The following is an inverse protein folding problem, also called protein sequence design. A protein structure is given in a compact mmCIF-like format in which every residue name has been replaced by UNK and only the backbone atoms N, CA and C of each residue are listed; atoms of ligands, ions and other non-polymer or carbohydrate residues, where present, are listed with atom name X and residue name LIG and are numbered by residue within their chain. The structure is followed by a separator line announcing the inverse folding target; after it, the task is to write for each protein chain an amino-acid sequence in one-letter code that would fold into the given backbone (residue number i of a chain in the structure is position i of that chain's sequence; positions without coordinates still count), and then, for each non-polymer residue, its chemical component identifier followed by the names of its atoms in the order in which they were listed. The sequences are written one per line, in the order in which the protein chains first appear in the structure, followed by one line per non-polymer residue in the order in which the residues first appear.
data_IF_685188542834
#
_entry.id   IF_685188542834
#
_cell.length_a   1.000
_cell.length_b   1.000
_cell.length_c   1.000
_cell.angle_alpha   90.00
_cell.angle_beta   90.00
_cell.angle_gamma   90.00
#
_symmetry.space_group_name_H-M   'P 1'
#
loop_
_entity.id
_entity.type
_entity.pdbx_description
1 polymer ?
#
# COMPACT_ATOMS: atom_id res chain seq x y z
N UNK A 1 4.00 22.38 -10.58
CA UNK A 1 3.75 23.15 -9.35
C UNK A 1 4.78 23.11 -8.51
N UNK A 2 4.83 23.74 -7.35
CA UNK A 2 5.77 23.83 -6.14
C UNK A 2 4.95 23.46 -5.17
N UNK A 3 5.93 22.19 -4.45
CA UNK A 3 5.35 22.01 -2.76
C UNK A 3 6.42 22.35 -2.01
N UNK A 4 5.96 23.16 -0.60
CA UNK A 4 6.19 23.85 0.42
C UNK A 4 6.15 22.84 1.67
N UNK A 5 7.70 22.58 2.71
CA UNK A 5 7.56 22.20 3.85
C UNK A 5 7.23 23.70 4.28
N UNK A 6 6.06 23.91 5.75
CA UNK A 6 6.62 24.38 6.51
C UNK A 6 6.58 24.11 8.12
N UNK A 7 7.27 25.79 8.67
CA UNK A 7 7.69 24.65 9.75
C UNK A 7 7.65 26.14 10.75
N UNK A 8 6.74 26.46 12.30
CA UNK A 8 6.66 26.96 13.37
C UNK A 8 7.19 26.52 14.77
N UNK A 9 8.03 27.50 15.40
CA UNK A 9 8.04 27.21 16.65
C UNK A 9 6.89 28.02 17.64
N UNK A 10 6.83 29.42 16.78
CA UNK A 10 5.76 30.04 17.68
C UNK A 10 4.35 29.91 16.75
N UNK A 11 3.66 31.34 16.97
CA UNK A 11 2.23 31.35 16.41
C UNK A 11 2.67 31.02 14.85
N UNK A 12 3.38 31.65 14.18
CA UNK A 12 3.95 31.91 12.28
C UNK A 12 4.38 30.84 11.89
N UNK A 13 4.27 30.60 10.88
CA UNK A 13 4.81 29.08 9.64
C UNK A 13 5.54 30.13 8.90
N UNK A 14 6.93 29.27 8.66
CA UNK A 14 8.06 29.62 7.87
C UNK A 14 8.33 28.73 6.84
N UNK A 15 8.60 28.70 5.53
CA UNK A 15 8.69 27.84 4.50
C UNK A 15 9.96 27.82 5.10
N UNK A 16 10.52 26.40 5.01
CA UNK A 16 12.16 25.61 5.17
C UNK A 16 12.70 24.89 4.13
N UNK A 17 11.29 24.59 3.12
CA UNK A 17 11.96 23.99 2.18
C UNK A 17 10.93 23.98 1.28
N UNK A 18 11.22 24.25 -0.32
CA UNK A 18 10.59 23.78 -1.46
C UNK A 18 10.77 23.41 -2.53
N UNK A 19 10.08 22.76 -2.92
CA UNK A 19 10.48 21.55 -4.30
C UNK A 19 9.71 21.92 -5.25
N UNK A 20 10.26 21.26 -6.29
CA UNK A 20 8.99 20.72 -7.19
C UNK A 20 8.16 19.73 -7.53
N UNK A 21 7.05 19.46 -8.42
CA UNK A 21 6.05 18.33 -7.44
C UNK A 21 6.67 17.15 -7.58
N UNK A 22 7.95 16.85 -8.24
CA UNK A 22 8.47 15.29 -8.23
C UNK A 22 9.48 14.93 -7.23
N UNK A 23 10.06 16.11 -6.44
CA UNK A 23 10.38 15.71 -5.22
C UNK A 23 9.64 15.79 -3.82
N UNK A 24 9.32 14.57 -3.37
CA UNK A 24 8.77 14.79 -1.81
C UNK A 24 9.83 15.16 -0.39
N UNK A 25 9.06 15.51 0.15
CA UNK A 25 9.59 15.35 1.59
C UNK A 25 8.66 15.35 2.80
N UNK A 26 8.11 14.11 2.99
CA UNK A 26 7.13 14.34 3.63
C UNK A 26 7.16 13.83 5.09
N UNK A 27 7.22 14.86 5.77
CA UNK A 27 7.41 14.97 8.06
C UNK A 27 6.18 13.87 7.73
N UNK A 28 6.49 12.71 8.80
CA UNK A 28 5.95 11.29 9.47
C UNK A 28 5.82 12.21 11.28
N UNK A 29 6.99 12.39 11.37
CA UNK A 29 6.85 13.46 13.24
C UNK A 29 8.34 13.66 13.96
N UNK A 30 8.05 14.69 14.74
CA UNK A 30 9.02 15.50 15.34
C UNK A 30 10.10 13.85 16.09
N UNK A 31 11.60 14.09 16.03
CA UNK A 31 11.96 13.41 16.62
C UNK A 31 11.46 13.54 18.51
N UNK A 32 11.97 12.46 18.66
CA UNK A 32 11.87 12.47 20.35
C UNK A 32 11.94 13.28 21.17
N UNK A 33 12.79 14.15 20.93
CA UNK A 33 13.66 15.44 21.84
C UNK A 33 13.53 16.57 21.04
N UNK A 34 12.20 16.77 19.99
CA UNK A 34 11.62 17.96 19.19
C UNK A 34 12.55 18.61 18.51
N UNK A 35 13.64 18.48 17.92
CA UNK A 35 14.83 19.12 17.11
C UNK A 35 14.69 18.99 16.20
N UNK A 36 14.21 17.50 15.48
CA UNK A 36 14.29 17.60 14.05
C UNK A 36 13.09 16.52 13.29
N UNK A 37 12.96 16.29 12.52
CA UNK A 37 11.70 15.09 11.61
C UNK A 37 12.54 14.06 11.16
N UNK A 38 11.65 13.03 11.29
CA UNK A 38 11.91 11.74 10.43
C UNK A 38 10.54 12.53 9.12
N UNK A 39 11.32 12.06 8.08
CA UNK A 39 10.84 12.13 7.12
C UNK A 39 10.88 11.07 5.82
N UNK A 40 9.80 10.82 5.19
CA UNK A 40 10.05 10.53 4.24
C UNK A 40 10.57 11.31 2.98
N UNK A 41 11.37 10.96 2.34
CA UNK A 41 12.13 11.56 1.15
C UNK A 41 12.47 10.80 -0.27
N UNK A 42 12.13 11.56 -0.99
CA UNK A 42 13.11 10.61 -2.41
C UNK A 42 13.90 11.71 -3.27
N UNK A 43 14.28 12.61 -2.05
CA UNK A 43 15.50 13.69 -2.72
C UNK A 43 16.63 13.11 -2.49
N UNK A 44 17.52 13.14 -4.22
CA UNK A 44 18.02 13.00 -4.81
C UNK A 44 18.19 11.43 -4.91
N UNK A 45 17.45 10.80 -4.99
CA UNK A 45 16.91 8.90 -4.93
C UNK A 45 15.50 8.76 -6.16
N UNK A 46 15.57 7.36 -6.56
CA UNK A 46 14.35 7.28 -7.16
C UNK A 46 13.49 7.26 -6.18
N UNK A 47 13.45 6.04 -5.16
CA UNK A 47 12.33 5.54 -4.02
C UNK A 47 12.18 6.23 -2.68
N UNK A 48 11.26 6.63 -2.25
CA UNK A 48 11.26 7.90 -0.66
C UNK A 48 11.74 6.52 0.08
N UNK A 49 12.94 7.04 0.93
CA UNK A 49 13.75 6.50 1.71
C UNK A 49 12.66 6.87 3.31
N UNK A 50 13.47 6.66 4.46
CA UNK A 50 12.97 7.51 5.83
C UNK A 50 14.24 7.90 6.27
N UNK A 51 14.45 9.19 6.39
CA UNK A 51 15.91 9.62 7.02
C UNK A 51 15.02 10.45 8.41
N UNK A 52 16.02 10.63 8.95
CA UNK A 52 15.93 12.60 9.97
C UNK A 52 16.45 13.30 9.27
N UNK A 53 15.90 14.55 9.60
CA UNK A 53 15.62 15.87 9.08
C UNK A 53 15.69 17.02 9.81
N UNK A 54 17.36 17.75 9.02
CA UNK A 54 17.44 19.31 10.22
C UNK A 54 16.33 20.26 9.45
N UNK A 55 15.64 20.51 10.36
CA UNK A 55 14.84 21.71 10.22
C UNK A 55 15.61 23.30 9.93
N UNK A 56 16.64 23.39 10.38
CA UNK A 56 17.32 24.55 9.94
C UNK A 56 18.03 24.66 8.54
N UNK A 57 18.63 23.20 8.26
CA UNK A 57 19.23 23.16 7.24
C UNK A 57 18.66 22.97 6.04
N UNK A 58 17.38 22.11 6.35
CA UNK A 58 16.19 21.94 5.21
C UNK A 58 17.17 20.51 4.45
N UNK A 59 17.79 19.40 5.64
CA UNK A 59 18.40 18.82 4.57
C UNK A 59 18.21 17.17 5.87
N UNK A 60 18.32 16.47 4.89
CA UNK A 60 17.76 14.58 5.67
C UNK A 60 19.49 14.79 5.98
N UNK A 61 19.84 13.73 6.87
CA UNK A 61 20.71 13.82 7.98
C UNK A 61 20.94 11.88 7.59
N UNK A 62 20.43 10.93 8.66
CA UNK A 62 20.64 10.00 8.85
C UNK A 62 19.69 8.90 8.38
N UNK A 63 20.31 8.49 7.12
CA UNK A 63 19.06 7.05 6.55
C UNK A 63 19.13 6.19 7.44
N UNK A 64 17.12 6.15 8.04
CA UNK A 64 17.06 4.96 8.75
C UNK A 64 16.29 3.96 7.79
N UNK A 65 15.94 3.81 7.03
CA UNK A 65 15.54 2.73 6.54
C UNK A 65 15.15 2.99 4.39
N UNK A 66 15.66 2.27 3.89
CA UNK A 66 15.01 2.05 2.28
C UNK A 66 14.89 0.38 1.93
N UNK A 67 14.25 0.83 0.69
CA UNK A 67 13.69 -0.38 0.00
C UNK A 67 14.30 -0.01 -1.85
N UNK A 68 14.63 -1.18 -2.20
CA UNK A 68 15.60 -1.06 -3.74
C UNK A 68 13.99 -1.38 -4.11
N UNK A 69 12.97 -1.53 -4.20
CA UNK A 69 11.25 -1.82 -5.22
C UNK A 69 10.67 -1.18 -5.07
N UNK A 70 10.34 -0.67 -3.75
CA UNK A 70 9.34 0.51 -3.57
C UNK A 70 9.74 1.81 -2.77
N UNK A 71 8.71 2.54 -2.38
CA UNK A 71 8.87 3.93 -1.59
C UNK A 71 8.24 3.40 -0.33
N UNK A 72 8.89 3.86 0.59
CA UNK A 72 9.07 3.59 1.86
C UNK A 72 8.31 5.13 2.62
N UNK A 73 6.81 4.51 3.55
CA UNK A 73 6.77 5.89 4.53
C UNK A 73 6.12 5.49 5.71
N UNK A 74 6.11 4.33 6.11
CA UNK A 74 5.43 4.06 6.89
C UNK A 74 6.57 4.18 7.80
N UNK A 75 6.75 4.68 8.83
CA UNK A 75 7.56 4.65 10.48
C UNK A 75 6.69 4.34 11.49
N UNK A 76 6.78 3.42 12.58
CA UNK A 76 6.63 2.93 13.59
C UNK A 76 7.19 3.37 14.34
N UNK A 77 6.56 3.81 15.99
CA UNK A 77 7.42 4.35 17.01
C UNK A 77 6.56 3.69 18.64
N UNK A 78 7.36 3.46 19.65
CA UNK A 78 6.61 3.85 21.13
C UNK A 78 6.74 4.94 21.51
N UNK A 79 5.81 5.61 22.18
CA UNK A 79 5.68 6.95 22.38
C UNK A 79 5.69 7.20 23.93
N UNK A 80 5.65 5.72 24.81
CA UNK A 80 5.73 5.55 26.06
C UNK A 80 7.32 5.58 26.52
N UNK A 81 7.96 4.64 25.49
CA UNK A 81 9.49 4.67 25.19
C UNK A 81 10.23 5.46 24.51
N UNK A 82 10.47 6.36 23.48
CA UNK A 82 10.77 7.02 22.78
C UNK A 82 11.25 6.33 21.93
N UNK A 83 11.48 5.41 21.44
CA UNK A 83 12.21 4.73 20.51
C UNK A 83 11.61 4.21 18.92
N UNK A 84 11.94 4.15 17.83
CA UNK A 84 11.37 3.40 16.55
C UNK A 84 11.19 2.26 16.83
N UNK A 85 10.23 1.98 16.42
CA UNK A 85 10.04 0.26 16.52
C UNK A 85 9.79 -0.61 15.17
N UNK A 86 9.60 0.12 14.20
CA UNK A 86 9.98 -0.42 12.73
C UNK A 86 9.07 0.71 11.65
N UNK A 87 9.35 -0.02 10.71
CA UNK A 87 8.70 0.10 9.00
C UNK A 87 7.69 -0.40 8.56
N UNK A 88 6.89 0.07 7.44
CA UNK A 88 6.30 -0.41 6.67
C UNK A 88 6.18 -0.36 5.25
N UNK A 89 6.14 -0.86 4.33
CA UNK A 89 6.25 -0.54 2.91
C UNK A 89 5.08 -1.70 2.03
N UNK A 90 4.82 -1.02 1.17
CA UNK A 90 4.12 -2.17 -0.08
C UNK A 90 4.61 -2.08 -0.88
N UNK A 91 4.87 -3.86 -1.73
CA UNK A 91 5.49 -4.54 -2.34
C UNK A 91 3.90 -5.28 -3.46
N UNK A 92 4.03 -6.35 -3.04
CA UNK A 92 2.69 -7.21 -3.48
C UNK A 92 1.49 -6.98 -2.33
N UNK A 93 1.98 -6.98 -0.98
CA UNK A 93 1.09 -7.00 0.10
C UNK A 93 1.87 -5.84 1.06
N UNK A 94 1.27 -5.84 2.31
CA UNK A 94 2.31 -4.84 3.32
C UNK A 94 3.12 -5.72 3.83
N UNK A 95 4.19 -4.95 3.82
CA UNK A 95 5.53 -5.93 4.78
C UNK A 95 6.23 -4.55 5.79
N UNK A 96 6.53 -5.67 6.85
CA UNK A 96 6.97 -4.90 7.88
C UNK A 96 8.20 -5.53 8.46
N UNK A 97 9.55 -4.61 8.58
CA UNK A 97 10.25 -4.70 9.36
C UNK A 97 10.76 -4.08 10.68
N UNK A 98 10.74 -4.77 11.86
CA UNK A 98 10.59 -4.08 13.19
C UNK A 98 12.27 -4.12 13.41
N UNK A 99 12.79 -2.84 14.21
CA UNK A 99 13.63 -2.45 14.56
C UNK A 99 13.75 -2.92 16.43
N UNK A 100 12.33 -3.48 16.89
CA UNK A 100 12.07 -3.60 18.38
C UNK A 100 11.46 -4.67 18.55
N UNK A 101 12.53 -5.02 19.62
CA UNK A 101 12.08 -6.71 20.06
C UNK A 101 10.70 -6.98 20.31
N UNK A 102 10.07 -5.96 21.37
CA UNK A 102 8.68 -5.88 22.04
C UNK A 102 7.92 -5.78 21.30
N UNK A 103 7.87 -4.48 19.93
CA UNK A 103 7.07 -4.32 18.68
C UNK A 103 6.86 -5.87 17.98
N UNK A 104 8.24 -6.58 17.89
CA UNK A 104 8.37 -7.85 17.05
C UNK A 104 7.20 -9.01 17.20
N UNK A 105 7.57 -9.16 18.81
CA UNK A 105 7.10 -9.94 19.64
C UNK A 105 5.29 -9.67 19.77
N UNK A 106 4.82 -8.62 19.78
CA UNK A 106 3.20 -8.36 19.52
C UNK A 106 2.88 -8.66 18.24
N UNK A 107 3.49 -8.56 17.46
CA UNK A 107 3.24 -8.71 16.03
C UNK A 107 3.14 -10.56 15.06
N UNK A 108 4.15 -11.13 16.17
CA UNK A 108 4.37 -12.30 15.75
C UNK A 108 2.76 -13.14 16.44
N UNK A 109 2.83 -12.77 18.05
CA UNK A 109 1.64 -13.27 18.61
C UNK A 109 0.11 -12.80 17.87
N UNK A 110 0.09 -11.69 17.55
CA UNK A 110 -1.35 -11.74 16.90
C UNK A 110 -1.38 -12.10 15.70
N UNK A 111 -0.49 -12.23 14.94
CA UNK A 111 -0.15 -13.05 13.75
C UNK A 111 -0.79 -14.61 13.78
N UNK A 112 -0.33 -15.20 14.90
CA UNK A 112 -0.32 -16.67 15.57
C UNK A 112 -2.02 -16.90 16.02
N UNK A 113 -2.54 -15.91 16.42
CA UNK A 113 -4.16 -15.43 16.92
C UNK A 113 -4.75 -15.06 15.87
N UNK A 114 -4.31 -14.98 14.15
CA UNK A 114 -5.49 -14.51 13.69
C UNK A 114 -5.04 -15.09 12.29
N UNK A 115 -4.61 -16.23 12.12
CA UNK A 115 -4.05 -17.18 10.94
C UNK A 115 -4.92 -16.66 9.70
N UNK A 116 -3.97 -16.15 8.87
CA UNK A 116 -5.28 -16.47 7.34
C UNK A 116 -5.33 -14.74 7.35
N UNK A 117 -5.25 -13.63 8.02
CA UNK A 117 -5.32 -12.15 8.01
C UNK A 117 -4.20 -11.71 7.94
N UNK A 118 -4.30 -10.27 7.11
CA UNK A 118 -3.07 -9.34 7.56
C UNK A 118 -3.51 -8.40 9.11
N UNK A 119 -2.48 -7.83 10.02
CA UNK A 119 -3.03 -7.83 10.94
C UNK A 119 -2.25 -6.63 11.49
N UNK A 120 -2.93 -5.69 11.49
CA UNK A 120 -2.49 -4.21 11.82
C UNK A 120 -2.68 -3.81 13.21
N UNK A 121 -2.07 -2.77 13.51
CA UNK A 121 -2.50 -1.98 14.83
C UNK A 121 -2.41 -0.67 14.84
N UNK A 122 -3.76 0.02 15.15
CA UNK A 122 -4.22 0.99 14.96
C UNK A 122 -3.79 2.27 15.84
N UNK A 123 -3.75 1.87 16.93
CA UNK A 123 -3.65 2.29 18.39
C UNK A 123 -3.12 1.65 19.76
N UNK A 124 -2.27 2.11 20.25
CA UNK A 124 -1.67 2.05 21.13
C UNK A 124 -2.18 2.82 22.73
N UNK A 125 -2.55 2.08 23.93
CA UNK A 125 -2.98 3.06 25.27
C UNK A 125 -1.73 3.77 25.51
N UNK A 126 -1.74 5.03 26.05
CA UNK A 126 -0.45 5.53 26.78
C UNK A 126 0.38 5.00 27.33
N UNK A 127 -0.23 4.22 28.21
CA UNK A 127 1.02 2.90 28.99
C UNK A 127 1.43 2.10 28.11
N UNK A 128 1.23 1.73 26.87
CA UNK A 128 0.96 0.57 26.02
C UNK A 128 1.12 -0.95 26.44
N UNK A 129 0.18 -0.53 26.87
CA UNK A 129 -0.02 -2.40 27.56
C UNK A 129 -1.54 -2.80 26.87
N UNK A 130 -2.16 -1.73 26.32
CA UNK A 130 -3.55 -2.11 25.43
C UNK A 130 -3.20 -1.58 23.98
N UNK A 131 -3.47 -2.52 22.85
CA UNK A 131 -3.95 -1.93 21.42
C UNK A 131 -5.13 -2.10 20.92
N UNK A 132 -5.71 -1.33 19.56
CA UNK A 132 -6.46 -1.53 19.12
C UNK A 132 -6.15 -2.11 17.89
N UNK A 133 -6.29 -3.57 17.10
CA UNK A 133 -6.24 -3.88 16.42
C UNK A 133 -7.07 -4.48 15.06
N UNK A 134 -6.21 -4.19 14.32
CA UNK A 134 -7.63 -4.51 12.75
C UNK A 134 -7.25 -5.89 12.18
N UNK A 135 -8.00 -6.97 11.98
CA UNK A 135 -7.16 -7.84 11.11
C UNK A 135 -8.47 -8.20 10.01
N UNK A 136 -7.77 -7.99 8.55
CA UNK A 136 -8.23 -8.20 7.32
C UNK A 136 -8.00 -9.01 6.75
N UNK A 137 -8.34 -9.00 5.16
CA UNK A 137 -7.97 -9.97 4.05
C UNK A 137 -8.55 -9.27 2.76
N UNK A 138 -7.92 -10.02 1.69
CA UNK A 138 -8.82 -10.04 0.45
C UNK A 138 -10.24 -10.54 0.36
N UNK A 139 -10.75 -10.78 1.20
CA UNK A 139 -12.33 -11.88 1.07
C UNK A 139 -13.10 -11.03 2.79
N UNK A 140 -12.48 -10.13 3.66
CA UNK A 140 -12.90 -9.53 4.29
C UNK A 140 -12.41 -8.16 4.86
N UNK A 141 -13.73 -7.24 4.42
CA UNK A 141 -13.18 -5.94 5.16
C UNK A 141 -12.68 -5.55 6.83
N UNK A 142 -12.40 -6.47 7.72
CA UNK A 142 -12.45 -6.66 8.37
C UNK A 142 -12.56 -7.16 10.10
N UNK A 143 -11.97 -6.82 11.34
CA UNK A 143 -12.60 -7.14 12.27
C UNK A 143 -12.03 -6.50 13.19
N UNK A 144 -12.38 -5.10 14.06
CA UNK A 144 -11.76 -4.46 15.26
C UNK A 144 -11.69 -5.47 16.24
N UNK A 145 -10.21 -5.49 17.08
CA UNK A 145 -9.97 -6.19 18.34
C UNK A 145 -9.65 -4.79 19.50
N UNK A 146 -9.84 -5.27 20.89
CA UNK A 146 -8.92 -4.62 21.75
C UNK A 146 -8.36 -5.87 22.36
N UNK A 147 -6.68 -5.83 22.50
CA UNK A 147 -6.18 -6.52 23.10
C UNK A 147 -5.44 -6.04 24.07
N UNK A 148 -5.22 -7.51 25.00
CA UNK A 148 -4.30 -6.81 26.46
C UNK A 148 -2.98 -7.39 26.17
N UNK A 149 -1.99 -6.78 25.93
CA UNK A 149 -0.78 -7.14 25.79
C UNK A 149 0.11 -7.85 26.99
N UNK A 150 -0.18 -7.41 28.31
CA UNK A 150 0.24 -7.95 29.26
C UNK A 150 -0.13 -9.66 29.37
N UNK A 151 -1.81 -9.65 29.41
CA UNK A 151 -2.31 -11.12 28.96
C UNK A 151 -2.27 -11.68 27.90
N UNK A 152 -1.62 -11.22 26.59
CA UNK A 152 -1.83 -11.89 25.29
C UNK A 152 -3.23 -12.06 25.03
N UNK A 153 -4.33 -11.66 25.35
CA UNK A 153 -5.85 -11.38 24.95
C UNK A 153 -6.13 -11.09 24.32
N UNK A 154 -6.82 -11.14 23.33
CA UNK A 154 -7.59 -10.62 21.94
C UNK A 154 -9.00 -10.58 21.95
N UNK A 155 -9.44 -9.69 22.17
CA UNK A 155 -11.17 -9.28 22.54
C UNK A 155 -11.72 -9.05 21.16
N UNK A 156 -12.77 -9.53 20.37
CA UNK A 156 -14.10 -8.70 19.50
C UNK A 156 -14.20 -7.47 19.99
N UNK A 157 -14.15 -6.70 19.41
CA UNK A 157 -15.02 -5.04 19.73
C UNK A 157 -16.63 -5.45 18.35
N UNK A 158 -15.68 -5.21 16.95
CA UNK A 158 -16.58 -5.02 16.07
C UNK A 158 -16.54 -5.43 14.91
N UNK A 159 -17.21 -6.41 14.26
CA UNK A 159 -17.07 -6.33 12.52
C UNK A 159 -17.48 -5.52 11.86
N UNK A 160 -16.58 -5.23 10.83
CA UNK A 160 -16.60 -4.12 10.11
C UNK A 160 -18.21 -4.42 9.08
N UNK A 161 -18.21 -5.85 8.66
CA UNK A 161 -19.34 -5.93 7.37
C UNK A 161 -19.60 -7.51 7.94
N UNK A 162 -20.23 -7.87 8.82
CA UNK A 162 -20.88 -9.18 9.41
C UNK A 162 -21.60 -9.69 8.69
N UNK A 163 -22.77 -9.21 7.40
CA UNK A 163 -23.46 -9.43 6.44
C UNK A 163 -22.43 -10.19 5.53
N UNK A 164 -21.41 -9.77 5.53
CA UNK A 164 -20.59 -10.48 4.67
C UNK A 164 -19.95 -12.28 4.69
N UNK A 165 -20.57 -13.30 3.98
CA UNK A 165 -19.53 -14.40 4.20
C UNK A 165 -18.27 -14.37 3.56
N UNK A 166 -17.33 -14.85 4.00
CA UNK A 166 -15.73 -15.03 3.26
C UNK A 166 -15.56 -16.29 2.42
N UNK A 167 -16.12 -16.79 2.61
CA UNK A 167 -16.45 -18.08 1.94
C UNK A 167 -17.29 -17.76 0.44
N UNK A 168 -17.92 -16.69 0.50
CA UNK A 168 -18.12 -16.25 -1.00
C UNK A 168 -17.32 -15.44 -1.66
N UNK A 169 -16.29 -15.61 -1.01
CA UNK A 169 -15.36 -14.12 -1.59
C UNK A 169 -14.31 -14.24 -2.29
N UNK A 170 -13.90 -14.35 -3.24
CA UNK A 170 -12.50 -14.50 -4.26
C UNK A 170 -11.25 -14.09 -3.24
N UNK A 171 -10.00 -14.58 -3.60
CA UNK A 171 -9.10 -14.73 -3.40
C UNK A 171 -8.31 -13.67 -4.57
N UNK A 172 -7.91 -12.89 -4.03
CA UNK A 172 -7.15 -11.75 -4.76
C UNK A 172 -5.45 -11.96 -4.48
N UNK A 173 -4.69 -12.83 -5.69
CA UNK A 173 -3.76 -12.68 -5.98
C UNK A 173 -2.42 -11.72 -6.47
N UNK A 174 -1.72 -11.68 -6.04
CA UNK A 174 -0.48 -10.76 -6.67
C UNK A 174 0.21 -11.68 -8.24
N UNK A 175 0.36 -10.52 -9.40
CA UNK A 175 0.76 -11.13 -10.52
C UNK A 175 1.57 -9.88 -11.01
N UNK A 176 2.85 -10.46 -11.38
CA UNK A 176 3.52 -9.51 -13.00
C UNK A 176 3.70 -9.81 -13.62
N UNK A 177 3.64 -9.18 -15.04
CA UNK A 177 3.83 -9.54 -16.09
C UNK A 177 4.82 -8.10 -16.96
N UNK A 178 5.84 -8.49 -17.95
CA UNK A 178 6.24 -7.26 -18.92
C UNK A 178 5.83 -6.87 -19.56
N UNK A 179 5.80 -5.30 -19.97
CA UNK A 179 4.92 -5.11 -21.05
C UNK A 179 6.39 -4.99 -22.29
N UNK A 180 5.45 -4.86 -23.12
CA UNK A 180 6.45 -4.51 -24.81
C UNK A 180 7.67 -3.97 -24.74
N UNK A 181 7.93 -2.85 -24.03
CA UNK A 181 8.90 -1.97 -23.79
C UNK A 181 9.90 -2.37 -22.27
N UNK A 182 9.61 -3.66 -21.94
CA UNK A 182 10.54 -4.22 -20.74
C UNK A 182 9.81 -4.14 -19.33
N UNK A 183 8.90 -2.61 -19.19
CA UNK A 183 8.99 -2.40 -17.92
C UNK A 183 7.67 -3.45 -16.78
N UNK A 184 8.79 -4.15 -15.65
CA UNK A 184 7.50 -4.96 -15.09
C UNK A 184 6.35 -4.11 -14.48
N UNK A 185 5.32 -4.79 -14.86
CA UNK A 185 3.56 -4.07 -14.28
C UNK A 185 3.11 -5.35 -13.12
N UNK A 186 3.31 -4.76 -11.91
CA UNK A 186 2.78 -5.23 -10.94
C UNK A 186 1.36 -5.19 -10.77
N UNK A 187 0.42 -6.05 -10.11
CA UNK A 187 -1.14 -6.16 -10.29
C UNK A 187 -1.82 -7.26 -9.44
N UNK A 188 -2.93 -7.23 -9.45
CA UNK A 188 -3.67 -8.10 -8.93
C UNK A 188 -4.78 -9.28 -9.97
N UNK A 189 -4.76 -10.06 -9.81
CA UNK A 189 -5.93 -10.95 -10.20
C UNK A 189 -6.88 -12.19 -9.09
N UNK A 190 -7.86 -11.63 -9.00
CA UNK A 190 -9.42 -12.04 -8.48
C UNK A 190 -10.01 -13.25 -9.32
N UNK A 191 -10.40 -14.21 -9.49
CA UNK A 191 -10.59 -15.31 -9.98
C UNK A 191 -11.73 -15.92 -8.97
N UNK A 192 -13.33 -16.06 -9.96
CA UNK A 192 -14.55 -16.42 -9.30
C UNK A 192 -14.06 -17.63 -8.36
N UNK A 193 -15.02 -17.68 -7.57
CA UNK A 193 -14.77 -19.01 -6.27
C UNK A 193 -14.99 -20.38 -7.19
N UNK A 194 -14.54 -21.37 -6.96
CA UNK A 194 -14.83 -22.73 -8.08
C UNK A 194 -14.73 -22.78 -9.18
N UNK A 195 -13.91 -21.59 -9.85
CA UNK A 195 -13.20 -21.58 -11.59
C UNK A 195 -12.17 -22.78 -11.78
N UNK A 196 -12.41 -23.13 -12.76
CA UNK A 196 -10.79 -23.67 -13.24
C UNK A 196 -10.01 -22.66 -13.33
N UNK A 197 -9.66 -21.32 -13.00
CA UNK A 197 -9.00 -20.60 -13.83
C UNK A 197 -8.32 -20.46 -15.07
N UNK A 198 -9.66 -21.13 -15.97
CA UNK A 198 -9.16 -20.72 -17.49
C UNK A 198 -10.30 -20.55 -18.07
N UNK A 199 -10.14 -19.72 -19.25
CA UNK A 199 -10.85 -19.65 -20.55
C UNK A 199 -11.87 -18.93 -20.06
N UNK A 200 -11.81 -17.51 -18.82
CA UNK A 200 -12.87 -17.26 -18.04
C UNK A 200 -13.26 -15.66 -18.87
N UNK A 201 -14.14 -15.27 -18.56
CA UNK A 201 -14.84 -13.91 -18.62
C UNK A 201 -13.72 -12.88 -18.09
N UNK A 202 -13.09 -12.13 -18.83
CA UNK A 202 -12.35 -10.69 -17.69
C UNK A 202 -12.91 -9.67 -18.01
N UNK A 203 -12.70 -9.02 -17.02
CA UNK A 203 -13.00 -7.76 -16.54
C UNK A 203 -11.49 -7.09 -16.38
N UNK A 204 -11.01 -6.23 -17.13
CA UNK A 204 -10.24 -5.19 -17.20
C UNK A 204 -10.47 -3.89 -15.94
N UNK A 205 -9.54 -3.69 -14.82
CA UNK A 205 -10.08 -2.85 -13.66
C UNK A 205 -8.95 -1.77 -13.58
N UNK A 206 -8.79 -0.65 -14.25
CA UNK A 206 -7.73 -0.18 -14.13
C UNK A 206 -8.00 1.41 -13.27
N UNK A 207 -7.32 1.00 -12.05
CA UNK A 207 -7.73 1.98 -11.24
C UNK A 207 -7.56 3.86 -11.73
N UNK A 208 -8.38 4.01 -10.91
CA UNK A 208 -8.18 5.60 -11.21
C UNK A 208 -6.81 6.52 -10.82
N UNK A 209 -7.01 7.87 -10.77
CA UNK A 209 -5.82 9.24 -10.22
C UNK A 209 -5.42 9.71 -12.39
N UNK A 210 -4.70 9.67 -12.60
CA UNK A 210 -3.74 8.50 -12.60
C UNK A 210 -2.50 7.47 -11.69
N UNK A 211 -2.28 9.20 -10.60
CA UNK A 211 -1.40 8.95 -9.58
C UNK A 211 -1.51 8.17 -8.70
N UNK A 212 -2.12 6.96 -8.36
CA UNK A 212 -2.86 6.38 -7.35
C UNK A 212 -1.88 5.01 -7.47
N UNK A 213 -2.51 3.68 -6.51
CA UNK A 213 -2.00 2.27 -7.18
C UNK A 213 -3.19 1.25 -6.31
N UNK A 214 -3.66 0.34 -6.85
CA UNK A 214 -4.24 -0.36 -6.29
C UNK A 214 -3.27 -1.42 -5.20
N UNK A 215 -3.57 -1.98 -3.89
CA UNK A 215 -2.92 -2.59 -2.81
C UNK A 215 -3.96 -4.06 -2.87
N UNK A 216 -3.35 -4.71 -2.54
CA UNK A 216 -3.96 -6.07 -2.03
C UNK A 216 -5.00 -5.98 -0.33
N UNK A 217 -6.02 -6.19 -0.58
CA UNK A 217 -6.91 -6.35 0.29
C UNK A 217 -8.38 -6.39 -0.41
N UNK A 218 -9.59 -6.26 0.49
CA UNK A 218 -11.07 -6.25 0.55
C UNK A 218 -11.36 -4.96 -0.37
N UNK A 219 -11.72 -5.74 -1.99
CA UNK A 219 -12.51 -4.34 -3.11
C UNK A 219 -13.97 -5.05 -3.04
N UNK A 220 -14.93 -3.77 -2.75
CA UNK A 220 -16.39 -4.51 -3.09
C UNK A 220 -16.70 -4.73 -4.57
N UNK A 221 -16.12 -4.22 -5.53
CA UNK A 221 -16.32 -3.63 -6.75
C UNK A 221 -15.60 -5.27 -7.35
N UNK A 222 -14.56 -5.58 -6.94
CA UNK A 222 -13.99 -6.58 -7.52
C UNK A 222 -14.47 -7.81 -6.64
N UNK A 223 -14.69 -7.80 -5.52
CA UNK A 223 -16.37 -9.38 -5.15
C UNK A 223 -17.20 -9.48 -5.69
N UNK A 224 -18.42 -8.16 -6.17
CA UNK A 224 -19.13 -7.98 -6.92
C UNK A 224 -18.68 -8.79 -8.35
N UNK A 225 -17.92 -8.35 -9.01
CA UNK A 225 -17.71 -9.17 -10.27
C UNK A 225 -17.31 -10.44 -10.07
N UNK A 226 -16.73 -10.85 -9.44
CA UNK A 226 -15.77 -12.19 -9.43
C UNK A 226 -16.92 -13.02 -8.61
N UNK A 227 -17.67 -12.56 -7.64
CA UNK A 227 -19.20 -13.39 -7.55
C UNK A 227 -19.82 -13.53 -8.55
N UNK A 228 -19.98 -12.46 -9.47
CA UNK A 228 -21.00 -12.91 -10.83
C UNK A 228 -20.23 -13.36 -12.28
N UNK A 229 -18.53 -14.14 -12.01
CA UNK A 229 -18.46 -15.14 -12.69
C UNK A 229 -17.56 -14.29 -13.29
N UNK A 230 -17.36 -13.32 -13.48
CA UNK A 230 -15.93 -13.13 -13.97
C UNK A 230 -14.45 -12.77 -13.15
N UNK A 231 -13.60 -13.20 -14.13
CA UNK A 231 -11.90 -12.64 -13.37
C UNK A 231 -11.82 -11.23 -13.15
N UNK A 232 -11.78 -10.45 -12.46
CA UNK A 232 -11.04 -9.07 -12.26
C UNK A 232 -9.64 -9.25 -12.26
N UNK A 233 -8.91 -8.37 -13.18
CA UNK A 233 -7.79 -8.13 -13.46
C UNK A 233 -7.58 -6.74 -13.18
N UNK A 234 -6.50 -6.19 -12.08
CA UNK A 234 -6.15 -5.17 -11.87
C UNK A 234 -4.67 -4.60 -11.61
N UNK A 235 -4.28 -3.41 -12.27
CA UNK A 235 -2.71 -3.24 -12.93
C UNK A 235 -2.39 -1.98 -12.66
N UNK A 236 -1.08 -2.22 -11.54
CA UNK A 236 -0.52 -0.64 -11.84
C UNK A 236 0.39 -0.51 -12.40
N UNK A 237 -0.47 0.08 -13.84
CA UNK A 237 0.13 0.90 -14.51
C UNK A 237 1.47 1.88 -14.97
N UNK A 238 2.14 1.98 -15.66
CA UNK A 238 3.04 2.95 -15.57
C UNK A 238 2.81 3.84 -15.20
N UNK A 239 3.19 5.07 -13.74
CA UNK A 239 2.39 6.01 -13.37
C UNK A 239 1.58 5.75 -12.13
N UNK A 240 1.48 4.60 -11.67
CA UNK A 240 1.03 4.31 -10.30
C UNK A 240 1.87 4.64 -9.04
N UNK A 241 1.70 5.18 -8.17
CA UNK A 241 2.56 5.45 -6.94
C UNK A 241 3.01 4.60 -6.41
N UNK A 242 4.26 4.65 -5.60
CA UNK A 242 4.67 3.83 -4.69
C UNK A 242 6.04 2.76 -5.25
N UNK A 243 6.19 2.73 -6.44
CA UNK A 243 6.94 2.03 -7.53
C UNK A 243 8.57 2.74 -7.49
N UNK A 244 8.64 4.20 -6.87
CA UNK A 244 9.47 5.21 -7.31
C UNK A 244 9.31 6.28 -8.33
N UNK A 245 10.18 7.31 -8.16
CA UNK A 245 9.96 8.08 -9.06
C UNK A 245 9.70 8.06 -10.59
N UNK A 246 10.36 7.46 -11.25
CA UNK A 246 11.17 6.66 -12.37
C UNK A 246 9.98 6.11 -12.80
N UNK A 247 9.49 5.23 -12.36
CA UNK A 247 8.39 5.17 -12.81
C UNK A 247 6.62 5.22 -12.77
N UNK A 248 6.96 6.23 -11.82
CA UNK A 248 5.69 7.76 -11.70
C UNK A 248 6.27 8.21 -13.09
N UNK A 249 7.13 9.24 -13.24
CA UNK A 249 7.50 9.93 -14.78
C UNK A 249 7.29 9.97 -15.80
N UNK A 250 7.29 8.63 -15.81
CA UNK A 250 7.46 7.44 -17.25
C UNK A 250 5.82 7.19 -17.86
N UNK A 251 4.59 8.12 -16.94
CA UNK A 251 3.88 8.07 -17.61
C UNK A 251 3.40 9.75 -17.75
N UNK A 252 4.28 10.29 -17.78
CA UNK A 252 4.04 11.64 -18.25
C UNK A 252 4.16 12.08 -19.62
N UNK A 253 2.90 12.89 -20.33
CA UNK A 253 2.59 12.78 -21.66
C UNK A 253 2.24 11.67 -22.25
N UNK A 254 1.77 10.76 -21.53
CA UNK A 254 1.97 9.57 -21.57
C UNK A 254 0.09 8.87 -21.71
N UNK A 255 -0.83 9.70 -21.41
CA UNK A 255 -2.00 9.41 -21.21
C UNK A 255 -2.86 9.06 -22.75
N UNK A 256 -3.30 7.87 -22.75
CA UNK A 256 -3.75 7.56 -24.09
C UNK A 256 -2.66 6.25 -25.01
N UNK A 257 -1.73 6.28 -24.58
CA UNK A 257 -0.35 6.00 -25.14
C UNK A 257 0.43 5.02 -24.25
N UNK A 258 1.55 5.03 -24.09
CA UNK A 258 2.35 3.76 -23.33
C UNK A 258 2.00 3.32 -22.14
N UNK A 259 1.03 4.25 -21.38
CA UNK A 259 -0.29 3.67 -20.35
C UNK A 259 -0.96 2.80 -20.82
N UNK A 260 -1.87 2.76 -22.10
CA UNK A 260 -2.63 2.20 -22.40
C UNK A 260 -1.79 1.00 -23.06
N UNK A 261 -0.64 0.76 -23.23
CA UNK A 261 0.42 -0.56 -23.46
C UNK A 261 0.28 -1.09 -22.67
N UNK A 262 0.71 -1.02 -21.13
CA UNK A 262 0.75 -1.80 -20.08
C UNK A 262 -0.54 -1.94 -19.27
N UNK A 263 -1.78 -1.51 -20.27
CA UNK A 263 -3.05 -2.30 -19.90
C UNK A 263 -2.99 -3.54 -20.90
N UNK A 264 -3.04 -3.41 -21.92
CA UNK A 264 -2.79 -4.27 -23.40
C UNK A 264 -2.04 -5.37 -23.51
N UNK A 265 -0.55 -5.01 -23.19
CA UNK A 265 -0.02 -5.98 -22.67
C UNK A 265 -0.18 -7.36 -21.31
N UNK A 266 -0.89 -6.77 -20.51
CA UNK A 266 -1.67 -7.34 -19.25
C UNK A 266 -2.68 -8.20 -19.79
N UNK A 267 -3.81 -7.74 -20.71
CA UNK A 267 -4.55 -8.37 -21.06
C UNK A 267 -3.87 -9.50 -22.40
N UNK A 268 -3.25 -9.08 -22.85
CA UNK A 268 -2.30 -10.31 -23.81
C UNK A 268 -1.90 -11.16 -23.03
N UNK A 269 -0.84 -11.30 -21.67
CA UNK A 269 -0.42 -12.27 -20.62
C UNK A 269 -1.24 -12.61 -20.25
N UNK A 270 -2.25 -12.59 -19.61
CA UNK A 270 -3.64 -12.99 -19.52
C UNK A 270 -3.98 -14.30 -20.32
N UNK A 271 -4.30 -14.08 -21.82
CA UNK A 271 -4.69 -14.83 -22.71
C UNK A 271 -3.79 -15.74 -22.52
N UNK A 272 -2.11 -15.61 -22.91
CA UNK A 272 -1.58 -16.78 -23.00
C UNK A 272 -1.02 -17.34 -22.58
N UNK A 273 -1.84 -17.17 -20.69
CA UNK A 273 -1.46 -18.30 -19.59
C UNK A 273 -2.81 -18.87 -19.62
N UNK A 274 -3.31 -18.89 -20.49
CA UNK A 274 -5.02 -19.56 -21.17
C UNK A 274 -5.76 -19.00 -19.87
N UNK A 275 -5.95 -17.77 -19.00
CA UNK A 275 -6.70 -17.00 -18.29
C UNK A 275 -7.91 -16.90 -18.99
N UNK A 276 -7.51 -15.81 -19.81
CA UNK A 276 -8.71 -15.10 -20.05
C UNK A 276 -9.23 -15.70 -21.68
N UNK A 277 -10.82 -15.91 -22.04
CA UNK A 277 -11.16 -15.66 -22.95
C UNK A 277 -11.06 -14.44 -23.87
N UNK A 278 -10.00 -14.80 -24.76
CA UNK A 278 -9.81 -13.65 -26.27
C UNK A 278 -11.59 -13.10 -26.56
N UNK A 279 -12.11 -13.76 -26.89
CA UNK A 279 -13.88 -13.09 -27.19
C UNK A 279 -14.23 -12.65 -26.03
N UNK A 280 -14.11 -12.69 -24.49
CA UNK A 280 -14.74 -12.45 -23.37
C UNK A 280 -14.02 -11.57 -22.95
N UNK A 281 -13.63 -10.36 -22.81
CA UNK A 281 -12.48 -9.67 -22.42
C UNK A 281 -13.57 -8.14 -22.38
N UNK A 282 -14.22 -7.28 -21.21
CA UNK A 282 -14.61 -6.34 -20.83
C UNK A 282 -13.61 -5.28 -20.44
N UNK A 283 -13.59 -4.10 -20.00
CA UNK A 283 -12.83 -3.23 -19.19
C UNK A 283 -13.67 -2.35 -18.68
N UNK A 284 -13.49 -1.61 -17.36
CA UNK A 284 -14.39 -0.79 -16.83
C UNK A 284 -13.74 -0.15 -15.67
N UNK A 285 -13.72 1.01 -15.50
CA UNK A 285 -12.77 1.73 -14.85
C UNK A 285 -13.23 3.51 -14.37
N UNK A 286 -13.07 4.15 -13.58
CA UNK A 286 -13.54 5.40 -13.05
C UNK A 286 -12.76 6.75 -13.11
N UNK A 287 -12.73 7.76 -13.12
CA UNK A 287 -11.68 8.60 -13.63
C UNK A 287 -10.85 9.01 -14.25
N UNK A 288 -9.74 8.52 -14.36
CA UNK A 288 -8.46 8.00 -15.33
C UNK A 288 -8.69 7.29 -15.69
N UNK A 289 -9.19 5.76 -14.85
CA UNK A 289 -9.45 4.56 -15.49
C UNK A 289 -10.97 4.76 -15.98
N UNK A 290 -11.40 5.41 -16.26
CA UNK A 290 -12.71 5.59 -17.07
C UNK A 290 -12.18 6.09 -18.34
#
# INVERSE_FOLDING_TARGET
VKTSLLYRESESFKTILTTDFKVRVDPLFFTFDNKSLYVSSNRNRDKSAIYTFDIAKAKERELIFENDQVDVSGLMYSRKRKVLTGVSYTVAKREMVFFDDWRKDIQNKLERQLPGYEVGITSFSKDEKKAVVVAFSDKSRGTYYSYDIGNNELKELAKISPWLNEDHMAEMKPINYTSRDELTISGYLTLPVGSTGKNLRVVVHPHGGPWARDTWGYNSEVQFLANRGYAVFQMNFRGSTGYGREFWESSFKQWGKTMQDDITDGVNWLIDQGIADPDKIAIYGASYGG
#
